data_IF_455452289147
#
_entry.id   IF_455452289147
#
_cell.length_a   1.000
_cell.length_b   1.000
_cell.length_c   1.000
_cell.angle_alpha   90.00
_cell.angle_beta   90.00
_cell.angle_gamma   90.00
#
_symmetry.space_group_name_H-M   'P 1'
#
loop_
_entity.id
_entity.type
_entity.pdbx_description
1 polymer ?
#
# COMPACT_ATOMS: atom_id res chain seq x y z
N UNK A 1 -17.69 17.70 -0.52
CA UNK A 1 -16.84 18.11 -1.45
C UNK A 1 -15.84 17.03 -0.21
N UNK A 2 -15.73 15.56 -0.73
CA UNK A 2 -14.28 14.96 -0.27
C UNK A 2 -13.20 14.57 -0.94
N UNK A 3 -11.95 15.56 -0.54
CA UNK A 3 -10.39 15.06 -1.22
C UNK A 3 -10.91 13.46 -0.86
N UNK A 4 -10.73 12.47 -1.96
CA UNK A 4 -10.28 11.11 -1.22
C UNK A 4 -8.50 10.70 -1.44
N UNK A 5 -8.50 11.22 0.20
CA UNK A 5 -7.05 10.91 0.68
C UNK A 5 -6.58 10.24 0.36
N UNK A 6 -5.36 9.35 -0.36
CA UNK A 6 -5.23 7.90 -0.51
C UNK A 6 -3.76 8.04 0.34
N UNK A 7 -3.55 6.89 1.14
CA UNK A 7 -2.13 6.13 1.39
C UNK A 7 -1.47 5.60 0.61
N UNK A 8 -0.05 5.70 0.40
CA UNK A 8 0.54 4.65 -0.01
C UNK A 8 1.77 3.79 0.66
N UNK A 9 1.37 2.03 1.01
CA UNK A 9 2.45 1.70 1.32
C UNK A 9 3.69 1.34 0.33
N UNK A 10 5.09 1.95 0.71
CA UNK A 10 6.06 1.60 0.19
C UNK A 10 6.63 0.23 1.04
N UNK A 11 6.95 -0.71 0.30
CA UNK A 11 7.44 -1.80 0.66
C UNK A 11 9.12 -2.31 -0.21
N UNK A 12 9.71 -2.85 0.85
CA UNK A 12 11.55 -2.91 0.22
C UNK A 12 11.81 -3.61 -1.06
N UNK A 13 10.24 -4.76 -1.34
CA UNK A 13 10.56 -5.07 -2.89
C UNK A 13 9.16 -5.97 -3.17
N UNK A 14 9.19 -5.74 -4.28
CA UNK A 14 8.46 -6.22 -5.24
C UNK A 14 7.04 -7.16 -4.64
N UNK A 15 8.38 -8.34 -4.21
CA UNK A 15 7.66 -9.33 -3.15
C UNK A 15 6.72 -9.25 -2.34
N UNK A 16 7.35 -8.50 -1.31
CA UNK A 16 6.16 -7.85 -0.50
C UNK A 16 5.06 -7.02 -0.89
N UNK A 17 4.74 -6.14 -1.87
CA UNK A 17 4.08 -5.58 -2.66
C UNK A 17 2.80 -6.80 -3.28
N UNK A 18 3.13 -7.54 -3.39
CA UNK A 18 2.59 -9.15 -4.13
C UNK A 18 1.98 -9.63 -3.27
N UNK A 19 2.51 -9.33 -2.01
CA UNK A 19 2.19 -10.53 -0.80
C UNK A 19 0.65 -9.82 -0.40
N UNK A 20 1.31 -8.50 0.08
CA UNK A 20 0.36 -7.36 0.45
C UNK A 20 -1.01 -7.23 -0.35
N UNK A 21 -0.47 -7.53 -1.70
CA UNK A 21 -1.75 -6.92 -2.82
C UNK A 21 -2.60 -8.41 -2.71
N UNK A 22 -1.79 -9.68 -3.08
CA UNK A 22 -2.97 -10.75 -2.55
C UNK A 22 -3.59 -10.83 -1.29
N UNK A 23 -3.58 -10.68 0.08
CA UNK A 23 -3.79 -10.28 1.18
C UNK A 23 -5.30 -9.82 0.79
N UNK A 24 -5.01 -8.00 0.56
CA UNK A 24 -5.95 -7.35 0.27
C UNK A 24 -7.01 -8.27 -0.84
N UNK A 25 -6.76 -8.93 -1.79
CA UNK A 25 -7.46 -9.15 -2.82
C UNK A 25 -8.19 -10.24 -2.35
N UNK A 26 -8.07 -11.19 -1.11
CA UNK A 26 -8.35 -12.17 -0.33
C UNK A 26 -9.30 -11.53 0.77
N UNK A 27 -9.59 -10.17 0.95
CA UNK A 27 -10.32 -9.73 1.87
C UNK A 27 -11.60 -8.95 1.26
N UNK A 28 -11.36 -8.83 0.05
CA UNK A 28 -11.77 -7.82 -1.15
C UNK A 28 -11.83 -6.36 -0.71
N UNK A 29 -10.83 -5.86 -0.24
CA UNK A 29 -10.10 -4.32 -0.06
C UNK A 29 -10.30 -3.93 -1.33
N UNK A 30 -10.41 -2.36 -1.56
CA UNK A 30 -10.36 -1.27 -2.16
C UNK A 30 -8.62 -1.43 -2.54
N UNK A 31 -7.68 -1.37 -3.07
CA UNK A 31 -6.73 -1.47 -3.34
C UNK A 31 -5.86 -1.07 -4.67
N UNK A 32 -5.28 -0.44 -5.02
CA UNK A 32 -4.71 -0.51 -6.20
C UNK A 32 -2.62 -0.70 -6.54
N UNK A 33 -2.39 -0.93 -7.15
CA UNK A 33 -0.99 -1.30 -7.56
C UNK A 33 -0.74 -0.24 -8.28
N UNK A 34 0.02 1.22 -8.25
CA UNK A 34 0.97 1.77 -8.59
C UNK A 34 2.39 2.13 -8.76
N UNK A 35 3.32 2.66 -9.82
CA UNK A 35 3.82 2.90 -9.86
C UNK A 35 4.51 3.85 -8.80
N UNK A 36 5.54 3.79 -7.61
CA UNK A 36 5.93 4.54 -7.22
C UNK A 36 6.44 5.95 -7.86
N UNK A 37 6.01 6.75 -6.96
CA UNK A 37 5.40 8.62 -7.94
C UNK A 37 6.95 8.87 -7.88
N UNK A 38 7.90 9.12 -8.74
CA UNK A 38 9.35 10.01 -9.34
C UNK A 38 9.72 10.27 -7.61
N UNK A 39 8.79 11.45 -7.05
CA UNK A 39 9.43 11.64 -5.74
C UNK A 39 9.37 11.39 -4.34
N UNK A 40 9.63 9.94 -4.11
CA UNK A 40 9.23 9.32 -3.26
C UNK A 40 10.01 8.43 -2.95
N UNK A 41 11.09 7.97 -3.60
CA UNK A 41 11.85 7.04 -3.94
C UNK A 41 11.38 5.28 -4.59
N UNK A 42 12.76 5.25 -5.14
CA UNK A 42 12.30 3.74 -6.27
C UNK A 42 13.40 2.73 -5.82
N UNK A 43 13.44 1.95 -4.95
CA UNK A 43 14.13 1.00 -4.98
C UNK A 43 13.43 -0.46 -5.70
N UNK A 44 12.05 -0.46 -4.81
CA UNK A 44 10.87 -1.70 -5.78
C UNK A 44 10.37 -1.27 -6.95
N UNK A 45 9.91 0.15 -7.55
CA UNK A 45 9.10 0.78 -8.45
C UNK A 45 7.86 0.72 -8.67
N UNK A 46 7.61 0.20 -7.65
CA UNK A 46 5.83 -0.33 -7.00
C UNK A 46 5.19 0.00 -5.98
N UNK A 47 4.33 0.55 -5.66
CA UNK A 47 3.49 0.48 -4.28
C UNK A 47 2.16 0.64 -4.49
N UNK A 48 1.64 0.25 -2.82
CA UNK A 48 0.22 -0.69 -3.00
C UNK A 48 -0.27 1.16 -2.28
N UNK A 49 -1.29 1.42 -3.20
CA UNK A 49 -2.41 2.97 -2.56
C UNK A 49 -3.52 2.44 -2.19
N UNK A 50 -3.83 2.45 -1.37
CA UNK A 50 -5.58 2.56 -0.47
C UNK A 50 -6.00 3.79 -0.01
N UNK A 51 -7.46 3.66 0.33
CA UNK A 51 -8.16 4.80 0.60
C UNK A 51 -7.66 4.91 2.20
N UNK A 52 -7.32 6.52 2.87
CA UNK A 52 -6.66 6.61 4.13
C UNK A 52 -7.95 6.14 5.00
N UNK A 53 -9.21 6.35 4.73
CA UNK A 53 -10.19 5.53 5.50
C UNK A 53 -9.85 3.84 5.76
N UNK A 54 -8.89 3.22 5.27
CA UNK A 54 -8.50 2.12 5.31
C UNK A 54 -7.20 1.59 5.74
N UNK A 55 -6.57 2.43 6.16
CA UNK A 55 -5.12 2.92 6.40
C UNK A 55 -5.18 1.86 7.63
N UNK A 56 -5.65 2.10 8.56
CA UNK A 56 -5.72 1.31 10.08
C UNK A 56 -6.10 -0.38 9.70
N UNK A 57 -6.89 -0.65 8.89
CA UNK A 57 -7.56 -1.99 8.76
C UNK A 57 -6.08 -2.87 8.18
N UNK A 58 -5.66 -1.62 6.98
CA UNK A 58 -5.12 -2.62 6.08
C UNK A 58 -3.77 -3.00 6.85
N UNK A 59 -3.07 -1.60 7.62
CA UNK A 59 -2.11 -1.93 8.29
C UNK A 59 -1.73 -2.81 9.71
N UNK A 60 -2.89 -2.99 9.70
CA UNK A 60 -3.42 -4.29 10.97
C UNK A 60 -3.31 -5.55 9.70
N UNK A 61 -3.95 -6.20 9.20
CA UNK A 61 -3.37 -6.84 8.07
C UNK A 61 -2.38 -7.28 8.02
N UNK A 62 -1.83 -6.16 7.32
CA UNK A 62 -0.34 -6.59 6.99
C UNK A 62 0.77 -6.65 7.88
N UNK A 63 0.46 -6.40 9.02
CA UNK A 63 1.39 -6.47 10.10
C UNK A 63 1.80 -7.41 10.68
N UNK A 64 2.96 -8.28 10.02
CA UNK A 64 3.65 -9.76 10.44
C UNK A 64 3.35 -10.64 9.22
N UNK A 65 2.72 -10.03 8.27
CA UNK A 65 2.63 -10.85 7.27
C UNK A 65 3.14 -10.52 5.81
N UNK A 66 3.41 -8.60 5.70
CA UNK A 66 3.81 -8.59 4.50
C UNK A 66 4.47 -6.97 5.16
N UNK A 67 5.57 -6.82 6.20
CA UNK A 67 6.07 -5.30 6.26
C UNK A 67 6.07 -4.51 5.35
N UNK A 68 5.97 -3.01 5.52
CA UNK A 68 6.17 -2.36 4.80
C UNK A 68 7.64 -0.68 5.31
N UNK A 69 7.88 -0.79 4.48
CA UNK A 69 9.53 0.49 4.91
C UNK A 69 8.62 1.69 5.66
N UNK A 70 7.83 2.25 4.68
CA UNK A 70 7.22 3.25 4.74
C UNK A 70 5.45 3.55 4.22
N UNK A 71 4.87 4.21 4.99
CA UNK A 71 3.45 4.73 4.72
C UNK A 71 3.62 6.03 4.67
N UNK A 72 3.15 6.91 3.04
CA UNK A 72 2.93 8.36 2.55
C UNK A 72 1.39 8.57 2.26
N UNK A 73 1.10 9.65 2.96
CA UNK A 73 -0.39 10.06 2.24
C UNK A 73 -0.43 11.31 1.80
N UNK A 74 -1.12 10.56 0.62
CA UNK A 74 -1.36 11.17 -0.79
C UNK A 74 -2.76 12.54 -0.83
#
# INVERSE_FOLDING_TARGET
MNAQQYCVFLFPSVTYVLKAEKILKDREIDHKLIPVPRHISADCGVCLRIGTEMQETVAGMLRGEADWERMVLL
#
